data_IF_386647902025
#
_entry.id   IF_386647902025
#
_cell.length_a   1.000
_cell.length_b   1.000
_cell.length_c   1.000
_cell.angle_alpha   90.00
_cell.angle_beta   90.00
_cell.angle_gamma   90.00
#
_symmetry.space_group_name_H-M   'P 1'
#
loop_
_entity.id
_entity.type
_entity.pdbx_description
1 polymer ?
#
# COMPACT_ATOMS: atom_id res chain seq x y z
N UNK A 1 5.07 -5.53 -12.80
CA UNK A 1 6.40 -5.79 -13.26
C UNK A 1 7.79 -4.86 -13.03
N UNK A 2 8.77 -6.20 -12.98
CA UNK A 2 10.44 -4.90 -12.27
C UNK A 2 11.06 -4.65 -13.72
N UNK A 3 11.18 -3.44 -13.67
CA UNK A 3 11.84 -3.14 -14.61
C UNK A 3 13.02 -1.88 -13.89
N UNK A 4 13.90 -1.42 -15.44
CA UNK A 4 14.99 -0.07 -14.56
C UNK A 4 14.26 1.21 -15.31
N UNK A 5 14.42 2.36 -14.24
CA UNK A 5 13.61 3.60 -14.69
C UNK A 5 14.76 4.79 -14.10
N UNK A 6 15.31 5.34 -15.57
CA UNK A 6 16.57 6.20 -15.08
C UNK A 6 17.79 5.71 -14.35
N UNK A 7 18.10 4.17 -14.28
CA UNK A 7 18.99 3.54 -13.39
C UNK A 7 18.57 3.15 -12.12
N UNK A 8 17.74 3.26 -12.30
CA UNK A 8 16.90 2.81 -10.58
C UNK A 8 16.40 1.46 -11.20
N UNK A 9 16.25 0.34 -9.78
CA UNK A 9 15.23 -0.51 -9.94
C UNK A 9 13.92 0.18 -9.75
N UNK A 10 13.18 0.18 -10.55
CA UNK A 10 11.67 -0.38 -10.23
C UNK A 10 10.64 -1.08 -10.92
N UNK A 11 9.53 -0.94 -10.15
CA UNK A 11 7.78 -1.38 -10.27
C UNK A 11 7.35 -0.92 -11.00
N UNK A 12 6.80 -1.20 -12.39
CA UNK A 12 6.04 -0.59 -13.62
C UNK A 12 4.23 -1.78 -12.86
N UNK A 13 3.16 -1.12 -12.28
CA UNK A 13 2.19 -1.34 -11.73
C UNK A 13 1.33 -1.14 -12.97
N UNK A 14 0.60 -1.71 -13.85
CA UNK A 14 -0.44 -1.50 -14.68
C UNK A 14 -1.62 -1.68 -14.48
N UNK A 15 -2.73 -1.15 -14.26
CA UNK A 15 -4.13 -1.11 -14.20
C UNK A 15 -4.88 -1.70 -15.53
N UNK A 16 -4.92 -3.05 -15.81
CA UNK A 16 -5.45 -3.84 -17.26
C UNK A 16 -6.88 -3.61 -16.64
N UNK A 17 -7.57 -2.94 -18.45
CA UNK A 17 -8.86 -3.37 -18.64
C UNK A 17 -9.60 -4.98 -18.16
N UNK A 18 -10.64 -4.42 -17.86
CA UNK A 18 -11.44 -5.30 -17.37
C UNK A 18 -12.59 -5.37 -18.27
N UNK A 19 -12.38 -6.60 -18.95
CA UNK A 19 -12.72 -7.06 -20.13
C UNK A 19 -15.00 -7.68 -19.58
N UNK A 20 -14.85 -7.80 -18.28
CA UNK A 20 -16.49 -7.81 -17.75
C UNK A 20 -17.11 -6.73 -17.42
N UNK A 21 -16.68 -5.26 -17.44
CA UNK A 21 -17.37 -3.94 -16.66
C UNK A 21 -17.16 -3.36 -18.39
N UNK A 22 -18.31 -2.54 -18.63
CA UNK A 22 -18.52 -1.65 -19.78
C UNK A 22 -17.01 -0.45 -19.60
N UNK A 23 -17.16 0.14 -21.01
CA UNK A 23 -15.75 0.42 -21.05
C UNK A 23 -15.44 1.80 -20.34
N UNK A 24 -16.86 2.36 -20.45
CA UNK A 24 -16.76 3.93 -19.82
C UNK A 24 -16.61 3.61 -17.89
N UNK A 25 -17.29 2.32 -17.58
CA UNK A 25 -17.15 2.32 -16.18
C UNK A 25 -15.85 2.09 -15.83
N UNK A 26 -15.39 1.05 -16.51
CA UNK A 26 -13.86 0.53 -16.03
C UNK A 26 -13.04 1.70 -16.31
N UNK A 27 -12.99 2.74 -17.53
CA UNK A 27 -12.48 4.09 -17.54
C UNK A 27 -12.65 4.67 -16.49
N UNK A 28 -13.61 4.80 -16.25
CA UNK A 28 -14.01 6.04 -15.07
C UNK A 28 -13.12 5.74 -13.38
N UNK A 29 -13.53 4.27 -13.48
CA UNK A 29 -12.87 3.24 -12.13
C UNK A 29 -11.42 3.12 -11.91
N UNK A 30 -11.31 2.86 -13.01
CA UNK A 30 -9.26 2.89 -13.30
C UNK A 30 -8.96 3.99 -12.85
N UNK A 31 -9.29 5.27 -13.63
CA UNK A 31 -9.33 6.21 -13.51
C UNK A 31 -9.11 6.91 -11.79
N UNK A 32 -10.69 6.80 -11.02
CA UNK A 32 -10.38 7.09 -9.89
C UNK A 32 -9.24 6.57 -8.71
N UNK A 33 -9.32 4.87 -9.08
CA UNK A 33 -8.49 3.77 -7.93
C UNK A 33 -6.71 4.75 -8.65
N UNK A 34 -6.95 5.06 -9.58
CA UNK A 34 -5.50 5.44 -9.95
C UNK A 34 -4.74 6.88 -9.46
N UNK A 35 -5.45 7.71 -9.38
CA UNK A 35 -5.40 8.93 -8.39
C UNK A 35 -6.02 8.95 -7.05
N UNK A 36 -6.62 8.28 -6.80
CA UNK A 36 -6.14 7.64 -5.40
C UNK A 36 -5.01 7.27 -4.72
N UNK A 37 -4.77 6.27 -5.37
CA UNK A 37 -3.31 5.25 -4.98
C UNK A 37 -2.45 6.20 -5.24
N UNK A 38 -1.90 7.02 -5.69
CA UNK A 38 -1.22 8.03 -6.20
C UNK A 38 -1.26 9.29 -4.98
N UNK A 39 -2.32 9.53 -5.07
CA UNK A 39 -2.36 10.39 -4.09
C UNK A 39 -2.63 10.01 -2.79
N UNK A 40 -2.77 9.31 -2.43
CA UNK A 40 -2.66 8.23 -1.06
C UNK A 40 -1.09 8.01 -0.56
N UNK A 41 -0.72 7.12 -1.67
CA UNK A 41 0.64 6.44 -1.28
C UNK A 41 1.65 7.92 -1.06
N UNK A 42 1.55 8.99 -1.71
CA UNK A 42 2.27 9.80 -1.57
C UNK A 42 2.12 11.32 -0.59
N UNK A 43 0.96 11.02 -0.15
CA UNK A 43 0.58 12.01 1.64
C UNK A 43 0.70 10.69 2.44
N UNK A 44 0.52 9.39 2.34
CA UNK A 44 1.46 8.52 3.70
C UNK A 44 2.87 9.09 3.68
N UNK A 45 3.57 9.01 2.75
CA UNK A 45 5.09 9.29 2.65
C UNK A 45 5.13 10.67 3.09
N UNK A 46 5.06 11.44 2.51
CA UNK A 46 4.99 12.95 3.47
C UNK A 46 4.81 12.93 4.79
N UNK A 47 3.69 11.70 5.35
CA UNK A 47 3.68 12.17 6.87
C UNK A 47 4.52 11.36 7.40
N UNK A 48 5.58 10.76 6.81
CA UNK A 48 6.98 9.72 7.58
C UNK A 48 6.10 8.09 7.61
N UNK A 49 5.12 7.57 6.95
CA UNK A 49 5.10 6.53 6.71
C UNK A 49 5.24 5.98 5.61
N UNK A 50 6.45 4.88 5.82
CA UNK A 50 7.02 4.30 4.68
C UNK A 50 6.47 3.55 3.06
N UNK A 51 6.54 4.04 2.67
CA UNK A 51 5.76 3.85 0.99
C UNK A 51 6.88 3.42 0.24
N UNK A 52 6.78 2.98 -0.91
CA UNK A 52 7.74 3.12 -2.11
C UNK A 52 7.27 4.47 -2.94
N UNK A 53 8.62 4.56 -3.02
CA UNK A 53 8.57 5.89 -3.68
C UNK A 53 7.88 6.51 -5.28
N UNK A 54 6.86 7.11 -5.80
CA UNK A 54 6.69 7.45 -7.20
C UNK A 54 7.41 7.81 -7.64
N UNK A 55 8.12 7.32 -9.11
CA UNK A 55 8.69 7.63 -10.27
C UNK A 55 8.08 8.58 -11.11
N UNK A 56 7.13 8.00 -11.51
CA UNK A 56 6.56 8.27 -12.97
C UNK A 56 5.27 7.82 -12.72
N UNK A 57 3.89 8.41 -13.16
CA UNK A 57 2.82 8.32 -13.61
C UNK A 57 2.50 8.21 -15.05
N UNK A 58 1.56 7.44 -15.87
CA UNK A 58 1.25 7.81 -16.82
C UNK A 58 -0.12 7.22 -17.05
N UNK A 59 -1.03 8.54 -16.70
CA UNK A 59 -2.38 7.93 -17.02
C UNK A 59 -3.60 7.88 -18.00
N UNK A 60 -2.58 7.78 -19.21
CA UNK A 60 -3.19 7.11 -20.32
C UNK A 60 -3.01 5.83 -20.45
N UNK A 61 -1.49 5.18 -20.07
CA UNK A 61 -1.64 3.71 -20.25
C UNK A 61 -2.10 3.10 -19.15
N UNK A 62 -2.43 3.91 -17.88
CA UNK A 62 -2.86 3.43 -16.65
C UNK A 62 -2.18 2.69 -15.87
N UNK A 63 -0.42 3.41 -15.62
CA UNK A 63 0.44 3.15 -15.24
C UNK A 63 1.78 3.79 -13.88
N UNK A 64 1.69 3.16 -12.96
CA UNK A 64 2.39 3.45 -11.69
C UNK A 64 4.07 3.07 -11.96
N UNK A 65 4.90 3.83 -12.07
CA UNK A 65 6.25 3.56 -12.10
C UNK A 65 6.86 3.84 -10.57
N UNK A 66 7.14 2.68 -9.68
CA UNK A 66 7.68 2.98 -8.37
C UNK A 66 8.94 2.37 -7.99
N UNK A 67 9.45 3.02 -6.93
CA UNK A 67 10.56 1.91 -6.14
C UNK A 67 10.73 0.73 -6.25
N UNK A 68 11.33 -0.26 -6.07
CA UNK A 68 11.47 -1.26 -6.25
C UNK A 68 12.10 -1.91 -5.08
N UNK A 69 11.27 -2.23 -3.85
CA UNK A 69 11.89 -3.07 -2.47
C UNK A 69 12.11 -4.48 -2.95
N UNK A 70 13.39 -4.44 -3.48
CA UNK A 70 13.70 -5.81 -3.66
C UNK A 70 14.27 -6.64 -2.79
N UNK A 71 15.17 -6.45 -1.62
CA UNK A 71 15.30 -7.27 -0.11
C UNK A 71 13.68 -7.02 0.75
N UNK A 72 12.90 -6.55 0.00
CA UNK A 72 11.65 -6.63 1.42
C UNK A 72 10.35 -7.51 1.36
N UNK A 73 10.19 -8.39 2.09
CA UNK A 73 9.56 -9.77 2.31
C UNK A 73 8.20 -9.09 2.39
N UNK A 74 7.10 -9.75 2.12
CA UNK A 74 6.03 -9.48 2.74
C UNK A 74 5.64 -10.23 4.32
N UNK A 75 4.95 -9.32 4.82
CA UNK A 75 4.76 -9.91 6.29
C UNK A 75 4.20 -10.98 6.72
N UNK A 76 3.14 -11.51 5.53
CA UNK A 76 2.21 -12.76 5.56
C UNK A 76 3.42 -13.62 5.54
N UNK A 77 4.68 -13.77 4.99
CA UNK A 77 5.36 -14.68 4.73
C UNK A 77 6.73 -14.61 5.66
N UNK A 78 7.00 -13.74 6.44
CA UNK A 78 7.15 -13.55 7.73
C UNK A 78 7.21 -14.27 8.70
N UNK A 79 5.11 -13.85 8.94
CA UNK A 79 4.54 -14.31 9.97
C UNK A 79 4.92 -15.96 10.12
N UNK A 80 4.20 -16.34 8.68
CA UNK A 80 4.45 -17.55 8.19
C UNK A 80 5.57 -18.71 9.18
N UNK A 81 6.99 -17.62 8.69
CA UNK A 81 8.02 -18.07 9.16
C UNK A 81 8.16 -18.00 10.63
N UNK A 82 7.98 -17.29 11.76
CA UNK A 82 8.04 -16.78 13.13
C UNK A 82 7.25 -17.50 13.65
N UNK A 83 6.30 -18.24 13.18
CA UNK A 83 5.33 -18.96 13.73
C UNK A 83 5.91 -20.40 13.64
N UNK A 84 6.51 -20.95 12.24
CA UNK A 84 7.25 -22.54 12.35
C UNK A 84 8.32 -22.08 13.12
N UNK A 85 8.90 -21.03 13.50
CA UNK A 85 10.18 -21.13 14.42
C UNK A 85 9.87 -20.69 15.75
N UNK A 86 8.21 -20.95 16.38
CA UNK A 86 7.79 -20.94 17.44
C UNK A 86 8.48 -19.41 18.37
N UNK A 87 8.38 -18.59 17.52
CA UNK A 87 9.54 -17.10 17.87
C UNK A 87 8.22 -16.18 17.94
N UNK A 88 7.72 -15.93 19.10
CA UNK A 88 6.91 -15.03 19.78
C UNK A 88 7.21 -13.83 20.02
N UNK A 89 8.10 -13.47 20.55
CA UNK A 89 8.78 -12.45 20.88
C UNK A 89 8.52 -11.23 19.55
N UNK A 90 9.53 -12.11 18.39
CA UNK A 90 9.13 -11.07 17.21
C UNK A 90 8.24 -10.79 16.63
N UNK A 91 7.14 -11.97 16.92
CA UNK A 91 5.84 -12.01 16.44
C UNK A 91 5.02 -10.34 17.30
N UNK A 92 5.18 -10.64 18.37
CA UNK A 92 4.92 -9.59 18.89
C UNK A 92 5.08 -7.99 18.69
N UNK A 93 6.93 -8.27 18.52
CA UNK A 93 7.45 -7.07 18.01
C UNK A 93 6.78 -6.61 17.14
N UNK A 94 6.15 -7.25 15.78
CA UNK A 94 6.24 -6.74 14.32
C UNK A 94 4.79 -6.25 14.40
N UNK A 95 3.58 -6.85 15.18
CA UNK A 95 2.41 -6.63 15.64
C UNK A 95 2.16 -5.43 16.23
N UNK A 96 3.11 -4.86 17.13
CA UNK A 96 3.29 -3.51 17.63
C UNK A 96 3.81 -2.18 16.68
N UNK A 97 4.57 -3.05 15.68
CA UNK A 97 5.04 -1.73 14.91
C UNK A 97 3.83 -1.74 13.21
N UNK A 98 3.05 -2.80 13.30
CA UNK A 98 2.04 -2.87 12.71
C UNK A 98 1.09 -1.83 13.06
N UNK A 99 0.44 -2.02 14.17
CA UNK A 99 -0.24 -1.28 14.74
C UNK A 99 -0.10 0.08 14.51
N UNK A 100 0.87 0.53 15.36
CA UNK A 100 1.67 1.77 15.47
C UNK A 100 1.56 2.65 13.90
N UNK A 101 1.86 1.79 13.29
CA UNK A 101 1.79 2.59 11.37
C UNK A 101 0.20 2.61 10.89
N UNK A 102 -0.23 1.72 11.44
CA UNK A 102 -1.85 1.98 11.35
C UNK A 102 -2.20 3.18 11.57
N UNK A 103 -2.40 3.21 13.01
CA UNK A 103 -2.62 4.66 13.69
C UNK A 103 -2.38 5.64 13.75
N UNK A 104 -1.07 5.70 13.10
CA UNK A 104 -0.66 6.90 12.58
C UNK A 104 -1.29 7.15 10.81
N UNK A 105 -1.29 5.77 10.24
CA UNK A 105 -2.21 6.41 9.27
C UNK A 105 -3.51 6.68 9.00
N UNK A 106 -4.95 6.18 10.50
CA UNK A 106 -5.58 6.27 10.68
C UNK A 106 -5.56 8.30 11.12
N UNK A 107 -4.79 8.76 11.91
CA UNK A 107 -4.46 9.73 12.59
C UNK A 107 -4.33 10.67 11.46
N UNK A 108 -3.48 10.36 10.47
CA UNK A 108 -3.48 10.64 9.45
C UNK A 108 -4.90 11.37 8.32
N UNK A 109 -6.08 10.73 8.91
CA UNK A 109 -7.31 10.72 8.23
C UNK A 109 -7.52 9.72 6.88
N UNK A 110 -6.42 8.75 6.50
CA UNK A 110 -6.00 8.31 5.59
C UNK A 110 -6.25 6.70 5.95
N UNK A 111 -7.02 6.19 5.32
CA UNK A 111 -8.00 4.80 5.65
C UNK A 111 -7.50 4.24 3.94
N UNK A 112 -6.94 2.94 4.51
CA UNK A 112 -5.96 1.90 3.62
C UNK A 112 -7.11 1.42 2.45
N UNK A 113 -7.87 0.77 3.32
CA UNK A 113 -9.34 0.00 2.80
C UNK A 113 -9.35 -1.27 2.11
N UNK A 114 -7.96 -1.69 2.26
CA UNK A 114 -6.97 -2.93 2.11
C UNK A 114 -5.87 -3.31 2.41
N UNK A 115 -6.29 -3.48 3.99
CA UNK A 115 -5.00 -3.75 4.95
C UNK A 115 -4.99 -5.22 4.60
N UNK A 116 -4.03 -6.03 4.90
CA UNK A 116 -3.73 -7.16 4.73
C UNK A 116 -2.41 -7.52 5.41
N UNK A 117 -1.79 -8.75 5.58
CA UNK A 117 -0.31 -9.03 5.59
C UNK A 117 0.15 -9.18 4.15
N UNK A 118 0.08 -8.91 3.09
CA UNK A 118 0.58 -9.11 1.60
C UNK A 118 0.47 -7.56 0.86
N UNK A 119 0.23 -6.56 1.54
CA UNK A 119 0.06 -5.20 1.15
C UNK A 119 0.80 -4.38 2.06
N UNK A 120 1.85 -5.12 2.85
CA UNK A 120 2.86 -4.61 3.62
C UNK A 120 4.10 -5.82 3.43
N UNK A 121 5.32 -4.93 3.32
CA UNK A 121 6.34 -5.31 3.56
C UNK A 121 7.66 -4.87 4.40
N UNK A 122 8.34 -6.15 4.82
CA UNK A 122 9.37 -5.62 5.84
C UNK A 122 10.69 -5.90 5.18
N UNK A 123 10.88 -4.83 4.75
CA UNK A 123 13.35 -4.68 4.58
C UNK A 123 13.58 -5.42 5.81
N UNK A 124 14.85 -6.29 5.24
CA UNK A 124 16.23 -6.32 5.97
C UNK A 124 16.38 -5.28 7.66
N UNK A 125 16.12 -4.08 7.68
CA UNK A 125 16.46 -2.58 8.57
C UNK A 125 15.28 -2.50 9.49
N UNK A 126 14.20 -3.64 8.99
CA UNK A 126 13.28 -3.94 10.27
C UNK A 126 11.95 -2.80 10.13
N UNK A 127 12.27 -1.97 8.77
CA UNK A 127 11.22 -1.22 8.37
C UNK A 127 9.86 -1.47 7.47
N UNK A 128 8.59 -1.20 8.32
CA UNK A 128 7.93 -1.52 7.50
C UNK A 128 7.01 -0.95 6.45
N UNK A 129 6.79 -0.62 5.13
CA UNK A 129 6.34 -0.34 4.27
C UNK A 129 4.59 -0.69 3.95
N UNK A 130 3.93 0.27 3.72
CA UNK A 130 2.35 0.16 3.03
C UNK A 130 2.70 -0.05 1.74
N UNK A 131 2.25 -0.90 0.68
CA UNK A 131 1.55 -0.87 -0.32
C UNK A 131 0.48 -1.37 -0.97
N UNK A 132 -0.12 -0.53 -2.27
CA UNK A 132 -1.24 -0.83 -2.66
C UNK A 132 -2.42 -0.31 -2.17
N UNK A 133 -2.42 1.10 -2.17
CA UNK A 133 -3.79 2.20 -1.97
C UNK A 133 -4.64 1.84 -2.97
N UNK A 134 -4.84 0.70 -3.42
CA UNK A 134 -5.89 0.78 -4.53
C UNK A 134 -7.19 1.07 -3.83
N UNK A 135 -7.58 0.77 -3.10
CA UNK A 135 -8.87 1.27 -2.34
C UNK A 135 -9.01 1.73 -1.34
N UNK A 136 -8.21 2.91 -1.18
CA UNK A 136 -7.74 3.93 -0.01
C UNK A 136 -8.59 5.15 0.12
N UNK A 137 -8.96 5.46 0.80
CA UNK A 137 -10.03 6.84 1.09
C UNK A 137 -9.45 7.72 1.60
N UNK A 138 -9.33 8.99 1.68
CA UNK A 138 -9.17 10.51 2.71
C UNK A 138 -10.95 10.58 3.01
N UNK A 139 -10.10 10.46 4.29
CA UNK A 139 -12.08 10.57 5.03
C UNK A 139 -12.00 11.40 6.14
N UNK A 140 -12.30 12.76 5.77
CA UNK A 140 -11.73 14.25 6.60
C UNK A 140 -12.99 14.89 7.81
N UNK A 141 -13.93 13.75 7.63
CA UNK A 141 -15.17 13.90 8.29
C UNK A 141 -15.38 12.71 9.70
N UNK A 142 -14.88 13.19 10.50
CA UNK A 142 -14.70 12.60 12.27
C UNK A 142 -15.96 11.34 12.42
N UNK A 143 -17.46 11.91 11.95
CA UNK A 143 -18.05 10.90 12.55
C UNK A 143 -18.25 9.73 11.27
N UNK A 144 -17.74 10.06 9.88
CA UNK A 144 -17.75 9.14 8.83
C UNK A 144 -16.35 8.23 9.14
N UNK A 145 -15.20 8.83 10.03
CA UNK A 145 -14.19 7.95 10.02
C UNK A 145 -14.43 6.98 10.52
N UNK A 146 -15.00 6.77 11.94
CA UNK A 146 -15.24 5.78 12.76
C UNK A 146 -16.08 4.68 12.01
N UNK A 147 -16.86 4.73 10.67
CA UNK A 147 -17.40 3.77 9.99
C UNK A 147 -16.07 2.97 8.90
N UNK A 148 -15.43 3.99 8.52
CA UNK A 148 -14.42 3.85 7.53
C UNK A 148 -13.36 3.40 8.33
N UNK A 149 -12.85 3.33 9.27
CA UNK A 149 -11.53 2.74 9.99
C UNK A 149 -12.33 1.01 10.21
N UNK A 150 -13.18 0.83 10.46
CA UNK A 150 -13.48 -0.79 10.53
C UNK A 150 -13.49 -1.75 9.14
N UNK A 151 -13.02 -0.98 8.19
CA UNK A 151 -12.31 -1.61 7.10
C UNK A 151 -10.99 -2.35 7.42
N UNK A 152 -10.19 -1.41 7.84
CA UNK A 152 -9.08 -1.49 8.36
C UNK A 152 -9.01 -2.50 9.12
N UNK A 153 -10.00 -2.76 10.59
CA UNK A 153 -9.81 -3.19 11.69
C UNK A 153 -10.30 -4.78 11.47
#
# INVERSE_FOLDING_TARGET
>A
FRCLYFGRRAILKERFVKTYRHLDLDSHITLQRLKGEVRLLTRAKQLGIHTPTIYHIDWDKRTIVMEDLHDARTVKSIIDALIQENNTTKLETLAQQIGSTIGRLHQAQIVHGDLTTSNMLLTENDQLYLIDFGLSAHVPNKTQMLEALAVDL
#
